data_IF_996783887639
#
_entry.id   IF_996783887639
#
_cell.length_a   1.000
_cell.length_b   1.000
_cell.length_c   1.000
_cell.angle_alpha   90.00
_cell.angle_beta   90.00
_cell.angle_gamma   90.00
#
_symmetry.space_group_name_H-M   'P 1'
#
loop_
_entity.id
_entity.type
_entity.pdbx_description
1 polymer ?
#
# COMPACT_ATOMS: atom_id res chain seq x y z
N UNK A 1 10.76 -25.79 43.91
CA UNK A 1 11.87 -25.68 43.30
C UNK A 1 11.92 -24.95 41.50
N UNK A 2 10.12 -25.20 40.68
CA UNK A 2 10.17 -24.91 39.58
C UNK A 2 9.94 -23.52 39.15
N UNK A 3 9.53 -22.35 40.37
CA UNK A 3 9.16 -21.27 40.39
C UNK A 3 10.35 -20.17 40.32
N UNK A 4 11.62 -20.84 41.09
CA UNK A 4 12.76 -20.49 41.19
C UNK A 4 13.35 -19.89 39.97
N UNK A 5 13.33 -21.33 39.22
CA UNK A 5 13.99 -21.19 38.04
C UNK A 5 13.34 -19.86 36.78
N UNK A 6 12.06 -20.40 37.05
CA UNK A 6 11.35 -19.34 36.13
C UNK A 6 11.80 -17.91 36.31
N UNK A 7 11.93 -17.87 37.51
CA UNK A 7 12.04 -15.98 37.78
C UNK A 7 13.76 -15.77 37.67
N UNK A 8 14.67 -16.86 37.92
CA UNK A 8 15.93 -16.86 37.04
C UNK A 8 16.00 -16.69 35.78
N UNK A 9 15.17 -17.58 34.88
CA UNK A 9 15.04 -16.75 33.35
C UNK A 9 14.69 -15.64 33.28
N UNK A 10 13.53 -15.13 33.84
CA UNK A 10 13.04 -13.88 33.25
C UNK A 10 13.92 -12.78 33.80
N UNK A 11 14.89 -12.98 34.73
CA UNK A 11 15.46 -11.66 35.28
C UNK A 11 16.51 -11.68 34.37
N UNK A 12 17.24 -13.02 33.85
CA UNK A 12 18.18 -13.03 33.23
C UNK A 12 17.93 -12.71 31.34
N UNK A 13 16.63 -12.51 31.30
CA UNK A 13 15.95 -11.88 29.72
C UNK A 13 15.75 -10.60 29.97
N UNK A 14 15.28 -10.10 31.28
CA UNK A 14 15.63 -8.56 31.45
C UNK A 14 16.67 -8.13 31.33
N UNK A 15 17.82 -8.49 32.20
CA UNK A 15 19.44 -7.80 31.71
C UNK A 15 19.62 -7.96 30.96
N UNK A 16 19.83 -9.04 29.69
CA UNK A 16 19.92 -8.76 28.34
C UNK A 16 19.37 -8.07 27.59
N UNK A 17 18.05 -7.74 27.78
CA UNK A 17 17.18 -6.55 27.52
C UNK A 17 17.53 -4.99 27.72
N UNK A 18 17.98 -4.82 29.02
CA UNK A 18 18.53 -3.92 29.49
C UNK A 18 20.07 -3.66 28.67
N UNK A 19 20.64 -4.56 28.38
CA UNK A 19 21.87 -4.39 28.21
C UNK A 19 22.05 -3.72 26.32
N UNK A 20 21.00 -4.48 25.75
CA UNK A 20 20.74 -4.26 24.31
C UNK A 20 20.31 -2.89 24.33
N UNK A 21 19.37 -2.16 25.09
CA UNK A 21 19.41 -1.02 25.24
C UNK A 21 20.29 0.24 25.50
N UNK A 22 21.39 -0.17 26.90
CA UNK A 22 22.14 0.50 26.62
C UNK A 22 23.35 0.70 25.66
N UNK A 23 23.82 -0.22 25.06
CA UNK A 23 24.26 -0.36 23.75
C UNK A 23 23.75 0.27 22.23
N UNK A 24 22.48 0.47 22.58
CA UNK A 24 22.12 1.70 21.48
C UNK A 24 21.66 3.12 21.69
N UNK A 25 22.10 3.04 23.03
CA UNK A 25 22.34 4.65 23.63
C UNK A 25 23.83 5.19 23.49
N UNK A 26 24.34 4.65 23.32
CA UNK A 26 25.76 4.71 23.23
C UNK A 26 26.65 4.70 21.79
N UNK A 27 25.83 4.97 20.33
CA UNK A 27 26.42 5.22 19.39
C UNK A 27 25.78 6.64 18.88
N UNK A 28 27.26 7.10 19.18
CA UNK A 28 28.02 8.59 18.56
C UNK A 28 27.21 9.43 17.86
N UNK A 29 26.74 10.43 18.37
CA UNK A 29 26.06 11.25 17.52
C UNK A 29 27.27 12.03 16.76
N UNK A 30 27.75 12.35 15.72
CA UNK A 30 28.28 13.39 14.74
C UNK A 30 27.78 15.05 15.26
N UNK A 31 28.95 15.45 15.65
CA UNK A 31 29.36 17.03 15.66
C UNK A 31 28.01 17.49 15.00
N UNK A 32 27.33 18.63 14.61
CA UNK A 32 26.82 19.15 13.40
C UNK A 32 27.89 20.41 13.06
N UNK A 33 28.18 20.15 11.79
CA UNK A 33 28.63 21.34 10.85
C UNK A 33 28.06 22.82 11.10
N UNK A 34 28.50 23.78 11.83
CA UNK A 34 28.57 25.29 11.64
C UNK A 34 28.57 25.44 10.38
N UNK A 35 27.39 26.19 9.35
CA UNK A 35 27.45 26.77 8.34
C UNK A 35 27.49 28.49 9.04
N UNK A 36 28.49 29.18 8.15
CA UNK A 36 28.74 30.39 7.98
C UNK A 36 27.81 31.21 7.57
N UNK A 37 27.06 32.85 8.56
CA UNK A 37 26.44 33.42 8.30
C UNK A 37 26.62 34.12 6.72
N UNK A 38 27.73 34.34 6.13
CA UNK A 38 27.72 35.17 4.52
C UNK A 38 27.18 34.75 3.41
N UNK A 39 26.74 32.99 3.66
CA UNK A 39 26.54 32.61 2.07
C UNK A 39 24.74 32.81 2.02
N UNK A 40 24.19 33.16 3.43
CA UNK A 40 22.75 33.57 3.26
C UNK A 40 22.19 35.12 3.24
N UNK A 41 23.55 35.89 3.26
CA UNK A 41 22.92 37.38 2.87
C UNK A 41 23.29 37.84 1.83
N UNK A 42 24.09 36.48 0.82
CA UNK A 42 24.06 37.09 -0.51
C UNK A 42 23.62 36.67 -1.74
N UNK A 43 22.63 35.79 -1.24
CA UNK A 43 21.16 35.10 -1.84
C UNK A 43 19.59 36.20 -1.55
N UNK A 44 20.16 37.22 -0.73
CA UNK A 44 18.79 37.71 -0.39
C UNK A 44 19.25 38.78 -1.09
N UNK A 45 20.20 39.55 -0.82
CA UNK A 45 20.95 40.92 -1.96
C UNK A 45 20.43 40.66 -3.11
N UNK A 46 20.46 40.05 -4.29
CA UNK A 46 20.27 39.46 -5.57
C UNK A 46 18.60 38.80 -5.71
N UNK A 47 17.79 38.77 -4.30
CA UNK A 47 16.45 38.52 -4.46
C UNK A 47 15.79 40.37 -4.62
N UNK A 48 16.02 41.11 -4.07
CA UNK A 48 15.64 42.57 -3.79
C UNK A 48 16.07 43.47 -4.97
N UNK A 49 16.53 43.14 -5.99
CA UNK A 49 16.95 44.08 -7.16
C UNK A 49 16.33 44.38 -8.74
N UNK A 50 15.15 43.08 -8.65
CA UNK A 50 14.24 42.74 -9.99
C UNK A 50 12.50 43.31 -9.70
N UNK A 51 12.41 45.20 -9.60
CA UNK A 51 11.37 45.63 -9.78
C UNK A 51 11.70 47.45 -9.61
N UNK A 52 12.13 47.35 -10.53
CA UNK A 52 11.69 48.82 -11.13
C UNK A 52 12.13 49.11 -12.79
N UNK A 53 11.26 48.89 -13.22
CA UNK A 53 10.38 49.98 -14.80
C UNK A 53 9.63 49.55 -15.29
N UNK A 54 8.57 50.83 -15.78
CA UNK A 54 7.48 50.11 -16.28
C UNK A 54 7.23 50.81 -18.04
N UNK A 55 6.25 50.40 -18.34
CA UNK A 55 5.65 50.44 -19.53
C UNK A 55 6.26 49.37 -20.78
N UNK A 56 4.92 49.07 -21.58
CA UNK A 56 4.87 48.35 -22.56
C UNK A 56 3.88 47.84 -22.92
N UNK A 57 2.74 48.37 -23.62
CA UNK A 57 1.84 47.29 -24.10
C UNK A 57 1.99 46.17 -24.79
N UNK A 58 1.27 45.19 -24.98
CA UNK A 58 0.35 44.57 -26.10
C UNK A 58 0.73 42.60 -26.52
N UNK A 59 -0.68 41.97 -26.08
CA UNK A 59 -1.07 41.21 -26.98
C UNK A 59 0.02 39.58 -26.86
N UNK A 60 -1.14 38.94 -26.40
CA UNK A 60 -1.59 37.47 -26.47
C UNK A 60 -1.70 36.58 -25.24
N UNK A 61 -3.10 36.61 -24.92
CA UNK A 61 -3.37 35.52 -23.56
C UNK A 61 -3.39 34.22 -24.40
N UNK A 62 -1.72 33.56 -24.60
CA UNK A 62 -1.62 32.10 -24.76
C UNK A 62 -2.02 30.98 -23.24
N UNK A 63 -3.05 30.60 -22.76
CA UNK A 63 -3.63 29.48 -21.45
C UNK A 63 -2.33 28.78 -21.38
N UNK A 64 -1.71 28.86 -20.43
CA UNK A 64 -0.70 28.63 -19.64
C UNK A 64 -0.87 27.88 -18.32
N UNK A 65 -1.65 27.25 -18.14
CA UNK A 65 -1.88 26.32 -16.46
C UNK A 65 -1.14 25.19 -16.16
N UNK A 66 0.25 25.64 -16.38
CA UNK A 66 1.27 24.82 -15.73
C UNK A 66 1.73 25.46 -14.20
N UNK A 67 1.22 26.39 -13.75
CA UNK A 67 2.12 27.27 -12.47
C UNK A 67 1.92 26.15 -10.96
N UNK A 68 0.74 25.19 -10.85
CA UNK A 68 0.92 24.88 -9.56
C UNK A 68 1.95 23.49 -9.72
N UNK A 69 1.46 22.00 -10.70
CA UNK A 69 2.35 21.21 -10.75
C UNK A 69 4.05 21.28 -10.98
N UNK A 70 4.46 22.45 -11.72
CA UNK A 70 6.32 23.41 -11.65
C UNK A 70 6.24 23.85 -10.19
N UNK A 71 5.13 24.37 -9.71
CA UNK A 71 5.27 25.07 -8.25
C UNK A 71 5.98 23.72 -7.43
N UNK A 72 5.24 22.42 -7.40
CA UNK A 72 4.82 21.36 -6.71
C UNK A 72 6.40 20.58 -6.93
N UNK A 73 6.80 20.76 -7.99
CA UNK A 73 7.95 19.87 -8.41
C UNK A 73 9.54 20.69 -8.15
N UNK A 74 9.17 21.92 -8.76
CA UNK A 74 10.46 22.72 -7.84
C UNK A 74 10.61 23.26 -6.37
N UNK A 75 9.50 22.96 -5.34
CA UNK A 75 9.75 22.95 -4.08
C UNK A 75 10.45 21.31 -3.53
N UNK A 76 10.01 20.27 -4.58
CA UNK A 76 10.59 19.08 -4.26
C UNK A 76 12.07 19.19 -4.41
N UNK A 77 12.78 19.49 -5.35
CA UNK A 77 14.72 19.50 -6.00
C UNK A 77 15.30 20.36 -4.51
N UNK A 78 14.69 21.51 -3.21
CA UNK A 78 15.49 21.57 -2.13
C UNK A 78 15.06 21.08 -1.32
N UNK A 79 14.53 19.78 -0.51
CA UNK A 79 14.05 19.19 0.63
C UNK A 79 14.24 17.44 0.22
N UNK A 80 14.52 17.22 -0.62
CA UNK A 80 14.04 16.02 -0.51
C UNK A 80 15.75 14.85 0.70
N UNK A 81 16.87 15.79 1.16
CA UNK A 81 18.01 14.92 1.42
C UNK A 81 17.46 15.45 3.19
N UNK A 82 16.84 16.66 3.33
CA UNK A 82 17.10 16.63 5.01
C UNK A 82 15.71 15.98 5.72
N UNK A 83 14.50 16.17 4.63
CA UNK A 83 13.32 15.46 5.41
C UNK A 83 13.68 13.97 5.88
N UNK A 84 14.10 13.28 4.68
CA UNK A 84 14.30 11.59 4.97
C UNK A 84 14.90 11.90 6.45
N UNK A 85 16.34 12.35 7.09
CA UNK A 85 16.95 12.23 8.20
C UNK A 85 15.64 12.95 9.28
N UNK A 86 14.69 13.43 9.36
CA UNK A 86 14.67 14.14 10.24
C UNK A 86 13.24 13.58 10.44
N UNK A 87 12.74 12.65 10.25
CA UNK A 87 11.36 11.43 10.28
C UNK A 87 11.60 10.67 11.23
N UNK A 88 13.20 10.55 11.42
CA UNK A 88 13.64 9.08 12.56
C UNK A 88 13.78 9.68 13.86
N UNK A 89 13.89 10.76 14.02
CA UNK A 89 14.42 11.46 15.40
C UNK A 89 13.51 12.15 16.68
N UNK A 90 12.77 12.68 16.40
CA UNK A 90 11.62 13.03 17.31
C UNK A 90 10.27 12.48 17.36
N UNK A 91 10.14 11.53 18.40
CA UNK A 91 8.91 11.27 19.67
C UNK A 91 9.81 11.70 20.90
N UNK A 92 8.98 13.04 21.40
CA UNK A 92 9.36 13.30 22.38
C UNK A 92 8.26 13.36 23.26
N UNK A 93 8.59 12.65 24.75
CA UNK A 93 7.69 12.70 26.07
C UNK A 93 7.68 14.21 26.80
N UNK A 94 6.71 15.09 26.49
CA UNK A 94 6.62 16.07 27.31
C UNK A 94 5.61 17.12 27.05
N UNK A 95 4.17 15.69 27.78
CA UNK A 95 2.98 16.80 27.71
C UNK A 95 2.37 15.78 29.27
N UNK A 96 3.00 15.55 30.14
CA UNK A 96 2.56 15.50 31.55
C UNK A 96 2.65 16.25 32.44
N UNK A 97 2.94 17.88 32.43
CA UNK A 97 3.31 18.60 33.53
C UNK A 97 2.23 19.88 32.97
N UNK A 98 1.62 20.26 34.09
CA UNK A 98 1.05 21.39 33.93
C UNK A 98 -0.36 21.67 33.21
N UNK A 99 -1.54 21.61 34.02
CA UNK A 99 -2.86 22.18 34.32
C UNK A 99 -3.24 21.45 35.81
N UNK A 100 -2.97 22.62 36.99
CA UNK A 100 -3.73 22.72 37.93
C UNK A 100 -4.84 23.18 37.79
N UNK A 101 -6.39 22.93 38.15
CA UNK A 101 -7.00 23.95 38.93
C UNK A 101 -7.41 23.62 40.20
N UNK A 102 -7.03 25.02 41.16
CA UNK A 102 -7.66 25.16 42.60
C UNK A 102 -9.12 25.08 42.52
N UNK A 103 -9.88 24.12 43.29
CA UNK A 103 -10.98 23.74 43.31
C UNK A 103 -10.70 23.49 45.55
N UNK A 104 -11.37 24.21 45.77
CA UNK A 104 -11.46 23.82 47.10
C UNK A 104 -12.67 23.07 47.55
N UNK A 105 -12.59 21.92 47.85
CA UNK A 105 -13.84 20.99 48.61
C UNK A 105 -13.65 20.37 49.85
N UNK A 106 -14.08 20.03 50.56
CA UNK A 106 -14.24 19.75 51.96
C UNK A 106 -13.70 18.75 51.96
N UNK A 107 -13.26 17.63 53.16
CA UNK A 107 -13.07 16.54 53.67
C UNK A 107 -14.10 15.55 53.79
N UNK A 108 -14.10 14.42 53.17
CA UNK A 108 -14.96 12.91 54.09
C UNK A 108 -14.30 11.70 53.09
N UNK A 109 -13.85 11.05 54.36
CA UNK A 109 -13.00 9.95 54.23
C UNK A 109 -13.60 8.96 53.50
N UNK A 110 -13.28 8.24 52.84
CA UNK A 110 -13.41 6.76 52.04
C UNK A 110 -12.45 6.23 50.59
N UNK A 111 -11.33 5.96 50.97
CA UNK A 111 -10.78 4.81 49.57
C UNK A 111 -11.12 3.83 49.31
N UNK A 112 -11.87 3.55 48.61
CA UNK A 112 -12.03 2.10 47.53
C UNK A 112 -10.53 2.12 46.71
N UNK A 113 -9.78 1.00 46.96
CA UNK A 113 -8.38 0.79 46.76
C UNK A 113 -8.76 0.27 45.03
N UNK A 114 -7.54 1.19 44.09
CA UNK A 114 -6.58 0.91 43.05
C UNK A 114 -6.44 -1.14 42.46
N UNK A 115 -7.80 -1.81 43.51
CA UNK A 115 -7.92 -2.98 42.86
C UNK A 115 -8.58 -3.50 41.89
N UNK A 116 -9.43 -2.66 40.84
CA UNK A 116 -10.74 -3.25 40.20
C UNK A 116 -9.94 -2.81 38.43
N UNK A 117 -8.98 -2.09 38.32
CA UNK A 117 -7.99 -1.72 37.12
C UNK A 117 -7.18 -2.57 36.84
N UNK A 118 -6.67 -3.45 37.46
CA UNK A 118 -5.87 -4.61 37.61
C UNK A 118 -6.19 -6.00 37.29
N UNK A 119 -7.72 -6.22 37.27
CA UNK A 119 -8.67 -7.18 36.97
C UNK A 119 -8.94 -7.07 35.71
N UNK A 120 -9.36 -5.53 35.30
CA UNK A 120 -9.86 -5.22 33.56
C UNK A 120 -8.56 -5.84 32.57
N UNK A 121 -7.36 -5.79 32.57
CA UNK A 121 -6.27 -6.00 31.84
C UNK A 121 -5.82 -6.74 31.83
N UNK A 122 -5.90 -8.26 32.22
CA UNK A 122 -5.49 -9.50 32.47
C UNK A 122 -5.85 -9.80 31.41
N UNK A 123 -6.13 -10.32 30.24
CA UNK A 123 -6.11 -11.40 29.15
C UNK A 123 -6.49 -12.99 29.67
N UNK A 124 -7.25 -13.17 30.07
CA UNK A 124 -6.78 -14.55 31.53
C UNK A 124 -6.10 -15.38 30.25
N UNK A 125 -5.21 -16.09 30.89
CA UNK A 125 -4.48 -17.15 30.03
C UNK A 125 -5.06 -18.46 29.21
N UNK A 126 -6.34 -18.53 30.23
CA UNK A 126 -7.39 -19.18 29.39
C UNK A 126 -8.30 -18.79 28.07
N UNK A 127 -7.88 -17.52 27.53
CA UNK A 127 -8.83 -16.90 26.63
C UNK A 127 -7.86 -16.61 25.75
N UNK A 128 -6.25 -16.12 26.09
CA UNK A 128 -5.07 -16.90 25.05
C UNK A 128 -4.94 -17.84 24.15
N UNK A 129 -5.24 -19.30 25.34
CA UNK A 129 -5.34 -20.35 24.94
C UNK A 129 -6.34 -20.81 23.97
N UNK A 130 -7.39 -20.33 24.12
CA UNK A 130 -8.33 -20.68 23.74
C UNK A 130 -8.19 -19.84 22.32
N UNK A 131 -8.03 -18.63 22.17
CA UNK A 131 -7.69 -18.00 20.56
C UNK A 131 -6.43 -19.19 19.97
N UNK A 132 -5.30 -19.65 20.76
CA UNK A 132 -4.54 -20.19 20.19
C UNK A 132 -4.94 -21.66 19.58
N UNK A 133 -5.98 -22.67 19.93
CA UNK A 133 -6.32 -23.49 19.97
C UNK A 133 -7.20 -23.21 18.68
N UNK A 134 -8.08 -22.00 18.34
CA UNK A 134 -8.89 -21.79 17.48
C UNK A 134 -8.22 -21.38 16.30
N UNK A 135 -7.27 -20.71 16.53
CA UNK A 135 -5.83 -20.68 15.34
C UNK A 135 -5.39 -21.91 14.63
N UNK A 136 -4.83 -22.67 15.54
CA UNK A 136 -4.69 -24.04 15.23
C UNK A 136 -5.30 -24.44 14.81
N UNK A 137 -6.63 -24.66 15.26
CA UNK A 137 -8.30 -25.60 14.25
C UNK A 137 -8.35 -24.94 12.55
N UNK A 138 -8.10 -23.61 12.67
CA UNK A 138 -8.42 -23.33 11.43
C UNK A 138 -6.76 -23.16 10.65
N UNK A 139 -5.64 -23.36 11.23
CA UNK A 139 -4.63 -23.32 10.83
C UNK A 139 -5.07 -24.90 9.45
N UNK A 140 -5.44 -25.45 10.88
CA UNK A 140 -4.97 -27.07 10.50
C UNK A 140 -6.36 -27.55 9.20
N UNK A 141 -7.71 -26.54 9.54
CA UNK A 141 -8.55 -26.63 8.47
C UNK A 141 -8.07 -26.84 7.14
N UNK A 142 -7.77 -25.10 6.98
CA UNK A 142 -6.86 -24.46 6.09
C UNK A 142 -5.46 -25.29 5.07
N UNK A 143 -4.94 -26.12 5.55
CA UNK A 143 -3.84 -27.49 5.58
C UNK A 143 -4.40 -28.34 4.65
N UNK A 144 -5.95 -29.11 5.50
CA UNK A 144 -6.56 -30.05 5.43
C UNK A 144 -7.46 -29.81 3.94
N UNK A 145 -7.59 -29.04 3.00
CA UNK A 145 -7.79 -28.50 2.06
C UNK A 145 -6.47 -28.65 0.86
N UNK A 146 -5.54 -28.63 1.21
CA UNK A 146 -4.28 -28.74 0.59
C UNK A 146 -3.71 -29.81 0.26
N UNK A 147 -3.29 -30.18 -1.10
CA UNK A 147 -2.53 -32.13 -1.12
C UNK A 147 -1.10 -31.86 -1.04
N UNK A 148 -0.33 -31.21 -0.08
CA UNK A 148 0.87 -30.97 0.11
C UNK A 148 1.23 -31.06 1.40
N UNK A 149 2.08 -31.53 1.70
CA UNK A 149 2.65 -31.74 3.49
C UNK A 149 3.56 -30.53 3.09
N UNK A 150 3.04 -29.75 4.57
CA UNK A 150 4.12 -28.49 4.93
C UNK A 150 5.32 -28.70 5.02
N UNK A 151 6.54 -28.11 4.69
CA UNK A 151 7.86 -28.33 4.65
C UNK A 151 7.84 -28.53 6.58
N UNK A 152 8.59 -29.35 6.49
CA UNK A 152 9.12 -29.64 8.61
C UNK A 152 9.27 -27.80 8.87
N UNK A 153 8.95 -27.87 10.02
CA UNK A 153 8.73 -26.36 10.76
C UNK A 153 10.04 -25.95 11.31
N UNK A 154 10.92 -27.05 11.55
CA UNK A 154 12.59 -27.20 12.09
C UNK A 154 13.59 -26.81 10.79
N UNK A 155 13.01 -26.30 9.71
CA UNK A 155 13.87 -26.27 8.29
C UNK A 155 14.02 -24.75 7.87
N UNK A 156 15.35 -24.69 7.61
CA UNK A 156 16.13 -23.19 7.58
C UNK A 156 15.27 -22.60 6.05
N UNK A 157 14.88 -21.50 6.57
CA UNK A 157 14.54 -21.13 5.05
C UNK A 157 15.05 -21.18 3.32
N UNK A 158 15.88 -21.28 3.24
CA UNK A 158 16.83 -22.11 2.05
C UNK A 158 16.13 -23.80 2.10
N UNK A 159 16.33 -24.26 3.41
CA UNK A 159 15.44 -25.67 3.29
C UNK A 159 14.44 -25.30 2.65
N UNK A 160 13.56 -25.16 3.33
CA UNK A 160 12.25 -25.12 3.04
C UNK A 160 11.75 -24.60 0.96
N UNK A 161 12.90 -23.48 0.73
CA UNK A 161 12.86 -22.89 -0.59
C UNK A 161 12.91 -24.26 -1.36
N UNK A 162 14.10 -25.12 -1.21
CA UNK A 162 14.82 -26.28 -1.42
C UNK A 162 13.81 -27.46 -1.48
N UNK A 163 13.17 -27.48 -0.91
CA UNK A 163 11.98 -28.73 -0.71
C UNK A 163 10.78 -28.37 -1.51
N UNK A 164 10.50 -26.88 -1.37
CA UNK A 164 9.31 -26.22 -2.59
C UNK A 164 9.49 -26.46 -3.97
N UNK A 165 10.91 -26.26 -4.41
CA UNK A 165 11.14 -26.50 -5.98
C UNK A 165 11.51 -28.17 -6.09
N UNK A 166 11.23 -28.63 -5.21
CA UNK A 166 11.76 -30.31 -5.38
C UNK A 166 9.60 -30.59 -5.29
N UNK A 167 9.13 -30.40 -4.88
CA UNK A 167 7.73 -30.10 -4.98
C UNK A 167 6.97 -29.97 -5.85
N UNK A 168 7.22 -28.56 -6.29
CA UNK A 168 6.88 -28.43 -7.94
C UNK A 168 7.12 -29.25 -9.15
N UNK A 169 8.77 -29.67 -9.13
CA UNK A 169 9.51 -30.76 -10.34
C UNK A 169 8.61 -31.90 -10.39
N UNK A 170 8.24 -32.64 -9.38
CA UNK A 170 7.68 -33.17 -8.74
C UNK A 170 5.85 -33.52 -9.18
N UNK A 171 5.19 -32.57 -8.83
CA UNK A 171 3.72 -32.15 -8.44
C UNK A 171 2.60 -32.05 -9.71
N UNK A 172 1.76 -32.29 -9.77
CA UNK A 172 0.35 -32.60 -10.58
C UNK A 172 0.02 -31.00 -10.15
N UNK A 173 -0.68 -30.53 -11.70
CA UNK A 173 -1.28 -29.07 -11.87
C UNK A 173 -2.24 -29.09 -10.95
N UNK A 174 -2.91 -30.03 -9.63
CA UNK A 174 -3.45 -29.18 -8.75
C UNK A 174 -2.35 -28.95 -7.67
N UNK A 175 -1.39 -29.98 -7.42
CA UNK A 175 -0.13 -29.63 -6.52
C UNK A 175 0.75 -28.20 -6.90
N UNK A 176 0.58 -27.98 -8.15
CA UNK A 176 1.47 -27.02 -8.61
C UNK A 176 0.53 -25.69 -7.89
N UNK A 177 -0.79 -25.75 -8.22
CA UNK A 177 -1.67 -24.74 -7.71
C UNK A 177 -1.92 -24.37 -6.13
N UNK A 178 -1.65 -25.47 -5.62
CA UNK A 178 -1.78 -25.61 -4.27
C UNK A 178 -0.38 -25.14 -3.24
N UNK A 179 1.02 -25.26 -4.40
CA UNK A 179 1.97 -24.45 -3.71
C UNK A 179 1.88 -23.13 -3.76
N UNK A 180 1.26 -22.94 -5.30
CA UNK A 180 1.40 -21.32 -5.56
C UNK A 180 -0.02 -20.29 -4.56
N UNK A 181 -0.65 -21.34 -3.46
CA UNK A 181 -1.19 -20.26 -3.46
C UNK A 181 -1.20 -20.55 -2.26
N UNK A 182 -0.58 -21.36 -1.26
CA UNK A 182 0.00 -21.22 0.22
C UNK A 182 1.09 -20.30 0.65
N UNK A 183 1.88 -20.24 -0.60
CA UNK A 183 3.34 -19.27 -0.52
C UNK A 183 3.36 -17.31 -0.66
N UNK A 184 4.60 -17.57 -0.32
CA UNK A 184 4.49 -15.87 -0.71
C UNK A 184 5.31 -15.07 -1.78
N UNK A 185 5.20 -14.06 -2.73
CA UNK A 185 5.10 -13.59 -3.26
C UNK A 185 7.10 -13.72 -3.37
N UNK A 186 7.91 -13.35 -1.96
CA UNK A 186 8.62 -13.25 -1.89
C UNK A 186 9.64 -14.18 -2.25
N UNK A 187 9.48 -15.24 -1.99
CA UNK A 187 9.88 -16.68 -1.35
C UNK A 187 9.64 -16.90 -2.98
N UNK A 188 9.07 -16.77 -4.09
CA UNK A 188 8.59 -17.57 -5.46
C UNK A 188 10.01 -16.97 -6.28
N UNK A 189 10.46 -15.55 -5.90
CA UNK A 189 12.12 -15.51 -6.65
C UNK A 189 12.96 -16.17 -6.33
N UNK A 190 12.93 -16.47 -5.25
CA UNK A 190 14.39 -17.42 -4.59
C UNK A 190 13.81 -19.04 -4.97
N UNK A 191 12.92 -19.28 -5.01
CA UNK A 191 12.13 -20.70 -5.63
C UNK A 191 12.55 -20.92 -6.80
N UNK A 192 12.05 -19.52 -7.80
CA UNK A 192 12.63 -19.75 -9.43
C UNK A 192 14.08 -20.42 -9.58
N UNK A 193 14.92 -19.46 -8.75
CA UNK A 193 16.32 -19.02 -8.70
C UNK A 193 16.69 -20.63 -8.41
N UNK A 194 16.52 -21.10 -7.29
CA UNK A 194 16.70 -22.23 -7.47
C UNK A 194 15.96 -23.52 -7.95
N UNK A 195 14.97 -23.36 -8.08
CA UNK A 195 14.23 -24.70 -9.53
C UNK A 195 15.63 -24.57 -10.35
N UNK A 196 15.41 -23.17 -11.56
CA UNK A 196 16.44 -22.90 -12.53
C UNK A 196 17.82 -23.52 -12.39
N UNK A 197 18.23 -23.71 -11.23
CA UNK A 197 19.62 -23.83 -11.11
C UNK A 197 19.63 -25.36 -10.92
N UNK A 198 18.68 -26.08 -10.54
CA UNK A 198 18.88 -27.89 -10.02
C UNK A 198 17.66 -28.31 -11.52
N UNK A 199 16.92 -27.91 -11.93
CA UNK A 199 16.23 -28.56 -13.16
C UNK A 199 16.81 -27.63 -14.74
N UNK A 200 15.13 -26.94 -15.03
CA UNK A 200 15.29 -26.12 -16.09
C UNK A 200 14.38 -24.87 -15.67
N UNK A 201 14.92 -24.02 -16.78
CA UNK A 201 13.67 -23.33 -17.13
C UNK A 201 12.75 -23.35 -16.18
N UNK A 202 12.14 -22.94 -15.11
CA UNK A 202 11.04 -22.83 -14.26
C UNK A 202 9.60 -22.32 -15.01
N UNK A 203 9.93 -21.20 -16.42
CA UNK A 203 8.67 -21.11 -16.89
C UNK A 203 8.70 -21.54 -18.14
N UNK A 204 9.62 -22.28 -18.60
CA UNK A 204 9.48 -23.28 -19.85
C UNK A 204 9.24 -24.56 -19.37
N UNK A 205 9.17 -24.89 -18.19
CA UNK A 205 8.69 -26.40 -17.60
C UNK A 205 6.99 -26.10 -17.51
N UNK A 206 6.81 -24.95 -16.86
CA UNK A 206 5.33 -24.70 -16.59
C UNK A 206 4.71 -24.52 -17.68
N UNK A 207 5.12 -24.02 -18.87
CA UNK A 207 4.54 -24.10 -20.27
C UNK A 207 4.59 -25.33 -20.79
N UNK A 208 5.37 -26.34 -20.64
CA UNK A 208 5.13 -27.49 -20.79
C UNK A 208 4.35 -28.34 -19.89
N UNK A 209 4.00 -28.00 -18.57
CA UNK A 209 2.78 -28.21 -17.95
C UNK A 209 1.70 -27.78 -17.80
N UNK A 210 1.69 -26.92 -18.38
CA UNK A 210 -0.04 -26.11 -18.53
C UNK A 210 -0.22 -26.27 -19.98
N UNK A 211 -1.24 -26.98 -20.45
CA UNK A 211 -1.52 -26.59 -22.04
C UNK A 211 -2.20 -25.11 -22.50
N UNK A 212 -3.00 -24.42 -21.37
CA UNK A 212 -3.49 -23.40 -21.36
C UNK A 212 -2.53 -22.39 -20.95
N UNK A 213 -2.33 -21.51 -22.32
CA UNK A 213 -1.27 -20.19 -22.06
C UNK A 213 -1.61 -19.21 -21.13
N UNK A 214 -2.69 -19.30 -20.78
CA UNK A 214 -3.36 -18.05 -19.28
C UNK A 214 -2.77 -18.63 -17.96
N UNK A 215 -2.99 -20.21 -18.09
CA UNK A 215 -2.22 -20.37 -16.60
C UNK A 215 -1.07 -20.41 -16.60
N UNK A 216 -0.53 -20.47 -17.99
CA UNK A 216 1.13 -20.29 -18.02
C UNK A 216 1.69 -19.04 -17.54
N UNK A 217 1.12 -18.11 -18.06
CA UNK A 217 1.26 -16.40 -18.19
C UNK A 217 1.15 -16.50 -16.18
N UNK A 218 -0.24 -16.82 -15.84
CA UNK A 218 -0.59 -16.08 -14.22
C UNK A 218 0.61 -16.58 -13.39
N UNK A 219 0.87 -18.05 -13.59
CA UNK A 219 2.06 -18.69 -12.66
C UNK A 219 3.21 -17.97 -13.28
N UNK A 220 3.91 -17.63 -14.15
CA UNK A 220 5.15 -17.27 -14.53
C UNK A 220 4.87 -15.56 -13.85
N UNK A 221 3.75 -15.25 -13.94
CA UNK A 221 3.05 -13.48 -13.24
C UNK A 221 3.73 -13.39 -11.59
N UNK A 222 3.16 -14.55 -10.83
CA UNK A 222 3.50 -15.13 -9.57
C UNK A 222 5.01 -15.09 -9.26
N UNK A 223 5.66 -15.76 -10.59
CA UNK A 223 7.26 -16.08 -9.84
C UNK A 223 7.72 -14.66 -10.01
N UNK A 224 7.18 -13.61 -10.71
CA UNK A 224 8.12 -12.52 -10.49
C UNK A 224 8.26 -11.69 -9.35
N UNK A 225 9.15 -10.90 -9.18
CA UNK A 225 9.37 -10.26 -8.08
C UNK A 225 7.78 -8.88 -7.95
N UNK A 226 7.14 -8.93 -6.96
CA UNK A 226 5.58 -8.21 -6.76
C UNK A 226 6.17 -7.13 -7.63
N UNK A 227 6.72 -6.06 -7.34
CA UNK A 227 7.41 -4.77 -7.65
C UNK A 227 8.20 -4.57 -8.76
N UNK A 228 8.39 -5.63 -9.54
CA UNK A 228 9.28 -5.64 -10.77
C UNK A 228 8.04 -6.03 -11.66
N UNK A 229 7.01 -7.21 -11.39
CA UNK A 229 5.89 -7.39 -11.69
C UNK A 229 5.12 -6.01 -12.40
N UNK A 230 4.37 -5.22 -11.14
CA UNK A 230 3.76 -4.49 -11.51
C UNK A 230 4.66 -3.03 -12.31
N UNK A 231 5.99 -2.69 -11.78
CA UNK A 231 6.39 -2.05 -12.74
C UNK A 231 6.84 -2.46 -14.09
N UNK A 232 6.88 -3.59 -14.82
CA UNK A 232 6.57 -4.14 -16.36
C UNK A 232 5.53 -4.02 -16.24
N UNK A 233 4.33 -4.13 -16.16
CA UNK A 233 3.23 -4.15 -16.43
C UNK A 233 2.51 -2.36 -16.59
N UNK A 234 2.83 -1.62 -16.04
CA UNK A 234 2.94 -0.29 -15.89
C UNK A 234 3.75 0.41 -16.96
N UNK A 235 5.06 -0.13 -17.38
CA UNK A 235 5.61 0.09 -18.39
C UNK A 235 5.04 -0.26 -19.73
N UNK A 236 4.48 -1.21 -19.90
CA UNK A 236 3.55 -2.10 -20.95
C UNK A 236 2.43 -1.31 -21.16
N UNK A 237 2.01 -0.70 -20.46
CA UNK A 237 0.80 0.33 -20.48
C UNK A 237 1.14 1.70 -21.23
N UNK A 238 1.93 2.27 -20.31
CA UNK A 238 2.33 3.26 -20.66
C UNK A 238 3.18 3.88 -21.78
N UNK A 239 4.35 2.76 -21.82
CA UNK A 239 5.23 2.81 -23.32
C UNK A 239 4.95 2.43 -24.63
N UNK A 240 3.72 1.92 -24.61
CA UNK A 240 3.62 1.24 -26.25
C UNK A 240 2.56 2.30 -26.70
N UNK A 241 3.31 3.08 -27.69
CA UNK A 241 2.68 4.04 -28.88
C UNK A 241 1.80 3.55 -29.29
N UNK A 242 1.46 2.06 -29.79
CA UNK A 242 0.53 1.37 -30.40
C UNK A 242 -0.77 1.31 -29.91
N UNK A 243 -1.16 1.58 -28.59
CA UNK A 243 -2.01 0.46 -27.75
C UNK A 243 -2.67 1.96 -26.98
N UNK A 244 -3.58 2.48 -26.95
CA UNK A 244 -4.38 3.29 -25.94
C UNK A 244 -4.22 2.30 -24.55
N UNK A 245 -3.87 3.29 -23.64
CA UNK A 245 -3.20 2.96 -22.34
C UNK A 245 -4.59 2.15 -22.16
N UNK A 246 -4.58 1.31 -21.01
CA UNK A 246 -5.87 0.63 -20.50
C UNK A 246 -6.12 1.32 -19.38
N UNK A 247 -6.81 2.05 -18.98
CA UNK A 247 -7.25 2.53 -17.51
C UNK A 247 -7.23 1.99 -16.32
N UNK A 248 -8.09 0.88 -16.72
CA UNK A 248 -8.75 0.17 -15.34
C UNK A 248 -7.56 -0.73 -15.26
N UNK A 249 -7.08 -1.07 -15.74
CA UNK A 249 -5.45 -1.70 -15.25
C UNK A 249 -4.86 -0.94 -14.78
N UNK A 250 -4.20 0.29 -15.13
CA UNK A 250 -3.36 1.27 -14.87
C UNK A 250 -3.85 1.91 -13.15
N UNK A 251 -5.07 2.18 -13.13
CA UNK A 251 -5.97 2.15 -11.76
C UNK A 251 -5.57 0.96 -10.83
N UNK A 252 -5.87 0.00 -11.48
CA UNK A 252 -5.31 -1.44 -10.17
C UNK A 252 -3.91 -1.49 -10.07
N UNK A 253 -2.98 -0.68 -10.73
CA UNK A 253 -1.74 -1.16 -10.87
C UNK A 253 -1.17 -0.43 -9.57
N UNK A 254 -1.95 0.97 -9.98
CA UNK A 254 -1.77 2.26 -9.07
C UNK A 254 -2.20 2.85 -8.14
N UNK A 255 -3.87 2.75 -7.73
CA UNK A 255 -4.09 3.35 -6.51
C UNK A 255 -4.41 2.01 -5.31
N UNK A 256 -4.38 0.81 -5.94
CA UNK A 256 -3.82 -0.11 -5.12
C UNK A 256 -2.36 -0.61 -4.02
N UNK A 257 -2.05 0.87 -3.52
CA UNK A 257 -0.46 0.88 -3.10
C UNK A 257 -0.60 1.76 -1.90
N UNK A 258 0.10 1.40 -1.20
CA UNK A 258 0.52 2.34 0.04
C UNK A 258 1.56 3.74 -0.47
N UNK A 259 1.74 4.76 0.48
CA UNK A 259 2.60 5.34 -0.13
C UNK A 259 4.17 5.17 -0.08
N UNK A 260 4.64 4.28 1.07
CA UNK A 260 5.92 3.27 0.55
C UNK A 260 6.24 2.36 -0.44
N UNK A 261 4.62 1.46 -0.30
CA UNK A 261 4.85 0.68 -1.75
C UNK A 261 4.59 1.48 -3.19
N UNK A 262 4.61 2.78 -3.16
CA UNK A 262 4.42 3.92 -4.54
C UNK A 262 5.45 4.68 -4.59
N UNK A 263 6.61 4.75 -3.49
CA UNK A 263 7.93 5.08 -3.34
C UNK A 263 9.16 4.03 -4.19
N UNK A 264 8.78 2.76 -3.75
CA UNK A 264 9.40 2.01 -3.76
C UNK A 264 9.06 1.36 -5.60
N UNK A 265 7.40 1.52 -5.76
CA UNK A 265 7.38 1.28 -7.63
C UNK A 265 7.91 2.01 -8.13
N UNK A 266 8.37 3.59 -8.12
CA UNK A 266 8.44 4.73 -8.55
C UNK A 266 10.19 4.57 -9.00
N UNK A 267 10.80 3.86 -7.24
CA UNK A 267 12.27 4.01 -7.78
C UNK A 267 12.20 2.64 -8.97
N UNK A 268 11.59 1.72 -8.42
CA UNK A 268 11.64 0.19 -9.97
C UNK A 268 11.28 0.51 -11.45
N UNK A 269 10.39 1.11 -11.46
CA UNK A 269 10.05 2.34 -12.90
C UNK A 269 10.76 2.47 -13.39
N UNK A 270 11.69 3.79 -12.80
CA UNK A 270 12.89 4.51 -13.06
C UNK A 270 14.34 3.81 -13.52
N UNK A 271 14.12 2.54 -12.65
CA UNK A 271 15.01 1.52 -12.61
C UNK A 271 14.67 0.85 -14.06
N UNK A 272 13.67 0.25 -14.47
CA UNK A 272 13.39 -0.39 -16.07
C UNK A 272 13.20 0.25 -17.17
N UNK A 273 13.31 2.26 -17.02
CA UNK A 273 13.23 3.14 -18.23
C UNK A 273 14.68 2.85 -18.48
N UNK A 274 15.91 3.07 -17.26
CA UNK A 274 16.88 3.39 -17.60
C UNK A 274 18.16 1.82 -18.46
N UNK A 275 17.19 0.98 -18.37
CA UNK A 275 17.46 -0.87 -19.75
C UNK A 275 17.12 -0.14 -20.64
N UNK A 276 15.85 0.44 -21.13
CA UNK A 276 15.20 0.66 -22.40
C UNK A 276 15.81 1.86 -23.36
N UNK A 277 17.00 2.45 -22.90
CA UNK A 277 17.57 3.54 -23.73
C UNK A 277 16.28 4.62 -23.64
N UNK A 278 16.21 5.09 -22.49
CA UNK A 278 15.37 6.36 -22.03
C UNK A 278 16.58 7.10 -21.45
N UNK A 279 18.01 7.48 -22.19
CA UNK A 279 18.58 8.07 -22.08
C UNK A 279 18.51 9.71 -21.54
N UNK A 280 17.94 10.27 -22.78
CA UNK A 280 17.41 11.73 -22.87
C UNK A 280 16.10 12.51 -21.79
N UNK A 281 15.53 11.72 -21.23
CA UNK A 281 14.55 11.66 -20.45
C UNK A 281 14.60 11.77 -19.06
N UNK A 282 15.83 12.06 -18.74
CA UNK A 282 16.38 11.79 -17.27
C UNK A 282 15.57 12.57 -16.03
N UNK A 283 15.27 13.80 -16.71
CA UNK A 283 14.49 15.13 -15.96
C UNK A 283 12.85 14.59 -16.06
N UNK A 284 11.97 13.65 -16.68
CA UNK A 284 10.57 13.67 -16.78
C UNK A 284 10.57 12.14 -16.13
N UNK A 285 9.58 12.03 -14.63
CA UNK A 285 9.17 10.84 -14.43
C UNK A 285 8.16 9.74 -15.36
N UNK A 286 8.48 8.66 -15.19
CA UNK A 286 7.30 7.75 -16.19
C UNK A 286 6.24 8.47 -16.22
N UNK A 287 5.76 8.95 -15.45
CA UNK A 287 4.13 9.34 -14.97
C UNK A 287 3.71 10.50 -16.44
N UNK A 288 4.70 11.50 -16.73
CA UNK A 288 4.90 12.21 -17.93
C UNK A 288 4.90 11.73 -19.15
N UNK A 289 5.21 10.14 -19.18
CA UNK A 289 4.35 9.57 -20.40
C UNK A 289 3.38 9.95 -20.65
N UNK A 290 2.40 9.70 -19.78
CA UNK A 290 0.95 9.67 -19.28
C UNK A 290 0.29 11.12 -19.95
N UNK A 291 0.48 11.60 -21.09
CA UNK A 291 0.04 12.24 -21.72
C UNK A 291 -1.62 13.09 -22.06
N UNK A 292 -2.11 12.16 -21.52
CA UNK A 292 -3.37 11.94 -21.08
C UNK A 292 -3.90 13.39 -20.25
N UNK A 293 -4.74 14.08 -20.29
CA UNK A 293 -5.32 15.01 -19.74
C UNK A 293 -6.72 14.72 -18.91
N UNK A 294 -7.14 13.97 -19.34
CA UNK A 294 -8.09 13.69 -18.56
C UNK A 294 -8.11 13.63 -17.06
N UNK A 295 -9.09 13.70 -16.12
CA UNK A 295 -9.80 13.90 -14.83
C UNK A 295 -8.59 12.59 -14.47
N UNK A 296 -9.04 11.22 -14.96
CA UNK A 296 -8.73 9.93 -14.16
C UNK A 296 -7.04 10.08 -14.40
N UNK A 297 -6.66 10.10 -16.10
CA UNK A 297 -5.23 10.54 -15.28
C UNK A 297 -4.83 11.65 -14.96
N UNK A 298 -4.86 12.81 -14.81
CA UNK A 298 -4.75 13.74 -13.48
C UNK A 298 -4.68 12.99 -12.04
N UNK A 299 -5.52 11.73 -11.58
CA UNK A 299 -5.78 11.77 -10.31
C UNK A 299 -4.59 10.59 -10.77
N UNK A 300 -4.53 9.64 -11.13
CA UNK A 300 -3.42 8.47 -11.23
C UNK A 300 -2.10 9.25 -10.76
N UNK A 301 -1.97 10.43 -11.90
CA UNK A 301 -0.38 11.05 -11.84
C UNK A 301 -0.08 11.55 -10.35
N UNK A 302 -1.28 12.59 -10.32
CA UNK A 302 -1.48 13.06 -8.43
C UNK A 302 -1.01 11.85 -7.74
N UNK A 303 -2.16 10.65 -7.40
CA UNK A 303 -1.50 9.39 -6.67
C UNK A 303 -0.09 9.11 -6.66
N UNK A 304 0.33 8.76 -7.67
CA UNK A 304 1.80 8.10 -7.75
C UNK A 304 2.59 9.01 -7.61
N UNK A 305 1.90 10.40 -7.01
CA UNK A 305 3.11 11.64 -6.44
C UNK A 305 2.19 12.04 -4.68
N UNK A 306 1.51 10.97 -4.50
CA UNK A 306 0.86 11.42 -3.25
C UNK A 306 1.66 11.72 -2.33
N UNK A 307 1.24 12.76 -1.55
CA UNK A 307 2.10 13.13 -0.20
C UNK A 307 1.40 13.49 0.93
N UNK A 308 1.29 12.36 1.81
CA UNK A 308 0.20 12.83 3.05
C UNK A 308 0.63 13.31 4.19
N UNK A 309 -0.77 14.31 5.17
CA UNK A 309 -0.35 15.30 5.57
C UNK A 309 -1.62 15.40 6.17
N UNK A 310 -1.61 15.93 7.29
CA UNK A 310 -3.16 16.39 7.96
C UNK A 310 -3.94 17.64 7.19
N UNK A 311 -5.02 17.16 7.63
CA UNK A 311 -5.35 18.53 7.03
C UNK A 311 -7.02 18.70 7.99
N UNK A 312 -7.49 19.83 7.68
CA UNK A 312 -9.25 20.27 8.42
C UNK A 312 -10.06 19.85 8.13
N UNK A 313 -10.47 18.88 8.50
CA UNK A 313 -11.76 18.27 7.59
C UNK A 313 -12.91 18.82 7.20
N UNK A 314 -13.50 19.60 7.94
CA UNK A 314 -14.28 20.50 8.13
C UNK A 314 -14.05 21.61 7.41
N UNK A 315 -12.90 22.49 6.70
CA UNK A 315 -13.05 23.18 5.65
C UNK A 315 -12.98 22.13 4.39
N UNK A 316 -12.13 21.07 5.03
CA UNK A 316 -12.39 20.17 3.64
C UNK A 316 -13.82 19.82 2.62
N UNK A 317 -14.46 19.56 3.99
CA UNK A 317 -15.66 18.93 3.50
C UNK A 317 -16.59 19.89 2.71
N UNK A 318 -16.56 20.94 3.87
CA UNK A 318 -17.32 22.54 2.90
C UNK A 318 -16.92 23.07 1.71
N UNK A 319 -15.51 22.88 1.39
CA UNK A 319 -15.12 23.12 0.22
C UNK A 319 -15.28 22.17 -0.75
N UNK A 320 -15.06 20.63 -0.49
CA UNK A 320 -15.66 19.65 -1.80
C UNK A 320 -17.57 19.76 -1.83
N UNK A 321 -18.00 20.30 -0.81
CA UNK A 321 -19.77 20.15 -1.53
C UNK A 321 -20.26 21.14 -1.89
N UNK A 322 -19.30 22.80 -1.92
CA UNK A 322 -19.11 23.92 -2.50
C UNK A 322 -19.11 23.46 -3.95
N UNK A 323 -17.82 22.85 -4.34
CA UNK A 323 -17.22 22.62 -5.37
C UNK A 323 -18.08 21.85 -6.28
N UNK A 324 -19.39 20.56 -6.11
CA UNK A 324 -20.32 20.27 -6.89
C UNK A 324 -21.07 20.96 -7.65
N UNK A 325 -20.75 22.11 -7.76
CA UNK A 325 -21.47 23.45 -8.94
C UNK A 325 -20.09 23.62 -10.01
N UNK A 326 -19.07 23.26 -10.21
CA UNK A 326 -18.22 23.56 -10.57
C UNK A 326 -17.19 22.40 -11.10
N UNK A 327 -16.90 21.78 -12.23
CA UNK A 327 -16.58 20.45 -12.64
C UNK A 327 -15.09 20.18 -12.56
N UNK A 328 -14.27 21.88 -12.55
CA UNK A 328 -13.07 21.47 -12.55
C UNK A 328 -12.69 21.51 -11.32
N UNK A 329 -13.47 22.55 -9.94
CA UNK A 329 -13.08 22.37 -9.00
C UNK A 329 -13.39 21.52 -8.24
N UNK A 330 -14.60 20.84 -8.61
CA UNK A 330 -14.83 19.56 -8.11
C UNK A 330 -13.49 18.32 -7.98
N UNK A 331 -13.03 18.09 -9.46
CA UNK A 331 -12.00 17.27 -10.05
C UNK A 331 -10.81 17.65 -8.85
N UNK A 332 -10.50 18.93 -8.54
CA UNK A 332 -9.47 19.92 -8.23
C UNK A 332 -9.49 19.03 -6.77
N UNK A 333 -10.57 19.60 -6.06
CA UNK A 333 -10.11 19.33 -4.56
C UNK A 333 -10.45 17.30 -4.58
N UNK A 334 -11.62 17.12 -5.24
CA UNK A 334 -11.03 15.31 -5.21
C UNK A 334 -9.50 15.09 -5.08
N UNK A 335 -8.93 15.13 -5.72
CA UNK A 335 -7.75 14.74 -6.28
C UNK A 335 -6.90 15.41 -4.82
N UNK A 336 -7.09 16.65 -4.19
CA UNK A 336 -6.55 16.76 -3.23
C UNK A 336 -6.57 16.46 -2.29
N UNK A 337 -8.49 16.21 -2.09
CA UNK A 337 -8.42 15.31 -0.55
C UNK A 337 -7.99 13.89 -0.87
N UNK A 338 -7.53 13.43 -1.91
CA UNK A 338 -7.57 11.90 -1.96
C UNK A 338 -6.28 11.53 -2.26
N UNK A 339 -5.33 12.26 -2.35
CA UNK A 339 -3.84 12.41 -2.51
C UNK A 339 -2.84 12.88 -0.99
N UNK A 340 -3.55 13.30 -0.58
CA UNK A 340 -3.12 14.00 0.79
C UNK A 340 -3.43 13.57 1.79
N UNK A 341 -4.91 12.73 2.41
CA UNK A 341 -5.40 11.76 3.41
C UNK A 341 -4.82 11.11 3.63
N UNK A 342 -4.01 10.57 5.20
CA UNK A 342 -3.70 9.30 5.04
C UNK A 342 -5.36 8.58 5.33
N UNK A 343 -5.14 6.87 5.52
CA UNK A 343 -6.24 6.26 5.60
C UNK A 343 -7.29 6.42 6.85
N UNK A 344 -7.10 6.66 8.01
CA UNK A 344 -7.50 7.25 9.64
C UNK A 344 -8.01 8.67 9.35
N UNK A 345 -7.34 9.73 8.43
CA UNK A 345 -8.19 10.59 8.90
C UNK A 345 -8.84 11.05 7.36
N UNK A 346 -8.85 9.90 6.24
CA UNK A 346 -9.95 9.79 5.13
C UNK A 346 -11.69 8.76 6.04
N UNK A 347 -10.97 8.37 7.37
CA UNK A 347 -12.52 7.78 7.46
C UNK A 347 -12.74 8.99 8.51
N UNK A 348 -12.31 9.77 8.99
CA UNK A 348 -12.96 10.93 10.03
C UNK A 348 -13.23 12.14 9.10
N UNK A 349 -12.97 12.03 7.78
CA UNK A 349 -13.51 12.58 6.78
C UNK A 349 -15.15 12.81 6.60
N UNK A 350 -14.75 11.10 5.93
CA UNK A 350 -16.21 10.53 5.98
C UNK A 350 -17.21 10.58 6.44
N UNK A 351 -17.22 10.63 8.10
CA UNK A 351 -18.06 10.99 9.44
C UNK A 351 -18.46 12.33 9.31
N UNK A 352 -17.15 13.32 9.33
CA UNK A 352 -17.62 14.77 9.49
C UNK A 352 -18.64 15.25 8.10
N UNK A 353 -18.27 14.92 7.01
CA UNK A 353 -18.95 14.95 5.34
C UNK A 353 -20.11 14.69 5.71
N UNK A 354 -20.72 13.36 6.17
CA UNK A 354 -21.74 12.98 6.36
C UNK A 354 -22.66 13.43 7.41
N UNK A 355 -22.10 14.22 8.58
CA UNK A 355 -22.33 15.10 9.68
C UNK A 355 -23.15 16.80 9.23
N UNK A 356 -22.16 16.94 8.03
CA UNK A 356 -22.69 18.84 7.95
C UNK A 356 -23.90 18.58 6.69
N UNK A 357 -23.25 17.81 5.89
CA UNK A 357 -24.33 17.57 4.94
C UNK A 357 -25.48 16.67 4.29
N UNK A 358 -25.91 15.56 5.60
CA UNK A 358 -26.58 14.54 5.75
C UNK A 358 -26.67 13.61 4.87
N UNK A 359 -25.82 13.55 3.95
CA UNK A 359 -25.48 12.54 2.53
C UNK A 359 -24.29 11.64 3.05
N UNK A 360 -23.77 10.27 2.23
CA UNK A 360 -22.21 9.90 3.05
C UNK A 360 -21.67 10.25 1.65
N UNK A 361 -20.41 10.23 1.84
CA UNK A 361 -19.37 11.14 0.22
C UNK A 361 -19.45 9.82 -0.45
N UNK A 362 -19.61 8.29 -0.03
CA UNK A 362 -19.40 7.86 -1.39
C UNK A 362 -21.08 8.15 -2.35
N UNK A 363 -22.14 8.24 -1.35
CA UNK A 363 -23.42 9.14 -2.45
C UNK A 363 -22.45 10.01 -3.20
N UNK A 364 -22.22 11.04 -2.53
CA UNK A 364 -22.44 12.40 -3.17
C UNK A 364 -21.26 11.98 -4.44
N UNK A 365 -19.61 11.45 -4.58
CA UNK A 365 -18.61 10.76 -4.84
C UNK A 365 -19.62 10.03 -6.74
N UNK A 366 -20.70 9.15 -5.79
CA UNK A 366 -21.03 8.74 -7.18
C UNK A 366 -22.32 9.59 -8.04
N UNK A 367 -22.92 10.64 -7.34
CA UNK A 367 -23.58 11.50 -8.37
C UNK A 367 -22.96 12.85 -8.69
N UNK A 368 -22.19 12.80 -8.23
CA UNK A 368 -21.16 14.08 -8.58
C UNK A 368 -19.83 13.68 -9.97
N UNK A 369 -19.10 12.84 -9.10
CA UNK A 369 -17.85 12.56 -9.86
C UNK A 369 -18.00 11.53 -11.06
N UNK A 370 -18.40 10.07 -10.53
CA UNK A 370 -18.59 9.08 -11.25
C UNK A 370 -17.81 8.46 -11.94
N UNK A 371 -16.34 8.55 -11.20
CA UNK A 371 -15.35 7.47 -11.83
C UNK A 371 -14.68 6.72 -11.12
N UNK A 372 -14.30 5.54 -11.84
CA UNK A 372 -14.14 4.54 -11.74
C UNK A 372 -13.15 4.33 -10.60
N UNK A 373 -11.95 5.09 -10.96
CA UNK A 373 -10.56 5.17 -10.33
C UNK A 373 -10.87 6.13 -9.06
N UNK A 374 -11.68 7.35 -8.83
CA UNK A 374 -12.16 7.50 -7.64
C UNK A 374 -12.42 6.62 -6.66
N UNK A 375 -13.86 6.03 -6.85
CA UNK A 375 -14.26 4.96 -6.59
C UNK A 375 -13.22 3.99 -5.63
N UNK A 376 -12.73 3.24 -6.58
CA UNK A 376 -11.80 2.15 -6.11
C UNK A 376 -10.84 2.89 -5.21
N UNK A 377 -9.80 4.44 -5.02
CA UNK A 377 -9.38 5.02 -3.83
C UNK A 377 -9.90 5.14 -2.92
N UNK A 378 -11.74 5.18 -3.11
CA UNK A 378 -12.75 5.41 -1.98
C UNK A 378 -12.77 3.85 -0.80
N UNK A 379 -13.21 3.47 -1.57
CA UNK A 379 -12.80 1.97 -0.96
C UNK A 379 -11.85 1.41 -0.64
N UNK A 380 -10.61 1.71 -1.14
CA UNK A 380 -9.22 1.36 -0.72
C UNK A 380 -8.84 2.49 0.92
N UNK A 381 -8.86 3.57 0.37
CA UNK A 381 -9.20 4.70 1.84
C UNK A 381 -9.93 4.43 2.91
N UNK A 382 -10.79 3.86 2.69
CA UNK A 382 -11.73 3.17 3.78
C UNK A 382 -11.27 1.94 4.33
N UNK A 383 -11.44 1.10 3.30
CA UNK A 383 -10.26 -0.29 3.95
C UNK A 383 -9.41 -1.08 2.35
N UNK A 384 -8.23 -1.50 2.91
CA UNK A 384 -7.23 -2.24 1.90
C UNK A 384 -8.27 -3.37 1.03
N UNK A 385 -9.05 -4.00 2.01
CA UNK A 385 -9.36 -5.00 1.57
C UNK A 385 -11.10 -4.89 0.21
N UNK A 386 -11.38 -3.44 0.95
CA UNK A 386 -12.19 -3.16 0.09
C UNK A 386 -12.04 -2.62 -1.16
N UNK A 387 -10.58 -1.99 -1.24
CA UNK A 387 -10.28 -1.57 -2.49
C UNK A 387 -10.12 -2.73 -3.44
N UNK A 388 -9.69 -3.80 -2.99
CA UNK A 388 -9.34 -5.06 -3.83
C UNK A 388 -10.10 -5.90 -4.13
N UNK A 389 -11.61 -5.92 -3.34
CA UNK A 389 -12.52 -6.30 -3.65
C UNK A 389 -13.55 -5.74 -4.34
N UNK A 390 -13.25 -4.50 -4.58
CA UNK A 390 -14.17 -3.27 -5.81
C UNK A 390 -13.40 -3.41 -6.75
N UNK A 391 -11.65 -3.37 -6.91
CA UNK A 391 -11.60 -4.01 -7.85
C UNK A 391 -11.52 -5.40 -8.87
N UNK A 392 -11.75 -6.11 -8.09
CA UNK A 392 -11.61 -8.07 -8.25
C UNK A 392 -12.98 -7.65 -8.91
N UNK A 393 -14.06 -7.50 -8.54
CA UNK A 393 -15.63 -7.87 -8.78
C UNK A 393 -15.21 -6.94 -10.51
N UNK A 394 -14.78 -5.71 -10.23
CA UNK A 394 -14.88 -5.16 -11.47
C UNK A 394 -13.97 -5.66 -13.17
N UNK A 395 -12.70 -6.44 -12.30
CA UNK A 395 -11.97 -7.33 -12.80
C UNK A 395 -12.44 -8.70 -13.64
N UNK A 396 -13.71 -9.28 -13.14
CA UNK A 396 -14.10 -10.17 -13.55
C UNK A 396 -15.57 -9.83 -14.43
N UNK A 397 -15.70 -8.67 -14.65
CA UNK A 397 -16.92 -7.96 -15.72
C UNK A 397 -15.85 -7.57 -16.91
N UNK A 398 -14.87 -7.26 -16.93
CA UNK A 398 -14.07 -6.55 -17.62
C UNK A 398 -13.38 -7.10 -18.52
N UNK A 399 -12.13 -7.47 -18.19
CA UNK A 399 -11.34 -8.58 -18.97
C UNK A 399 -10.84 -9.71 -18.10
N UNK A 400 -9.87 -10.53 -18.43
CA UNK A 400 -9.14 -11.73 -18.20
C UNK A 400 -7.70 -11.40 -17.66
N UNK A 401 -7.14 -9.97 -18.29
CA UNK A 401 -6.09 -9.32 -18.10
C UNK A 401 -5.75 -8.42 -16.67
N UNK A 402 -6.63 -7.93 -16.10
CA UNK A 402 -7.45 -7.29 -14.57
C UNK A 402 -7.28 -7.98 -13.95
N UNK A 403 -8.21 -9.58 -13.97
CA UNK A 403 -8.49 -10.58 -13.14
C UNK A 403 -6.84 -11.51 -12.77
N UNK A 404 -5.96 -11.64 -14.07
CA UNK A 404 -4.87 -11.96 -13.38
C UNK A 404 -3.95 -11.13 -12.82
N UNK A 405 -3.84 -9.64 -12.80
CA UNK A 405 -3.31 -8.51 -12.62
C UNK A 405 -3.51 -8.67 -10.77
N UNK A 406 -5.26 -8.67 -10.37
CA UNK A 406 -5.23 -8.39 -9.48
C UNK A 406 -5.40 -9.65 -8.74
N UNK A 407 -5.17 -11.06 -9.12
CA UNK A 407 -5.12 -12.00 -8.70
C UNK A 407 -3.45 -12.46 -8.13
N UNK A 408 -2.58 -11.85 -8.99
CA UNK A 408 -1.15 -12.00 -9.15
C UNK A 408 -1.02 -11.08 -8.13
N UNK A 409 -1.52 -9.61 -7.52
CA UNK A 409 -0.63 -8.80 -7.08
C UNK A 409 -1.26 -9.09 -5.25
N UNK A 410 -2.76 -10.10 -5.26
CA UNK A 410 -3.27 -9.66 -3.84
C UNK A 410 -4.06 -11.16 -3.71
N UNK A 411 -3.70 -12.22 -4.21
CA UNK A 411 -4.00 -12.86 -3.76
C UNK A 411 -3.98 -13.86 -2.37
N UNK A 412 -3.04 -13.41 -1.86
CA UNK A 412 -2.68 -13.52 -0.29
C UNK A 412 -3.65 -12.88 0.34
N UNK A 413 -4.10 -11.83 0.06
CA UNK A 413 -5.31 -11.08 0.97
C UNK A 413 -6.57 -11.71 1.15
N UNK A 414 -6.59 -13.04 0.59
CA UNK A 414 -7.96 -13.16 0.13
C UNK A 414 -9.19 -13.84 1.60
N UNK A 415 -8.51 -13.86 2.62
CA UNK A 415 -9.15 -14.36 3.68
C UNK A 415 -10.20 -12.54 4.08
N UNK A 416 -9.66 -11.80 4.04
CA UNK A 416 -10.16 -10.61 4.53
C UNK A 416 -10.59 -9.67 3.25
N UNK A 417 -10.38 -9.98 1.88
CA UNK A 417 -11.17 -9.89 0.41
C UNK A 417 -12.05 -10.65 0.36
N UNK A 418 -12.32 -11.82 0.90
CA UNK A 418 -13.76 -12.65 0.44
C UNK A 418 -14.66 -12.28 1.63
N UNK A 419 -14.35 -11.89 2.83
CA UNK A 419 -15.41 -10.93 3.65
C UNK A 419 -16.07 -9.72 3.09
N UNK A 420 -15.36 -9.34 2.94
CA UNK A 420 -15.55 -7.72 2.26
C UNK A 420 -16.29 -7.82 1.14
N UNK A 421 -16.12 -8.79 -0.08
CA UNK A 421 -16.63 -8.99 -1.25
C UNK A 421 -17.13 -9.89 -1.15
N UNK A 422 -18.00 -10.49 -0.06
CA UNK A 422 -19.15 -11.15 0.49
C UNK A 422 -20.62 -9.77 1.11
N UNK A 423 -19.82 -9.36 1.22
CA UNK A 423 -20.75 -7.66 2.07
C UNK A 423 -20.97 -7.03 0.63
N UNK A 424 -20.51 -7.00 -0.06
CA UNK A 424 -20.52 -5.70 -0.66
C UNK A 424 -21.00 -6.52 -2.35
N UNK A 425 -20.75 -7.84 -2.72
CA UNK A 425 -21.21 -7.87 -4.00
C UNK A 425 -21.96 -9.41 -4.10
N UNK A 426 -22.04 -10.01 -2.82
CA UNK A 426 -22.15 -11.60 -2.59
C UNK A 426 -21.46 -12.33 -2.81
N UNK A 427 -21.55 -13.59 -3.45
CA UNK A 427 -20.46 -14.70 -4.00
C UNK A 427 -19.41 -13.93 -5.24
N UNK A 428 -18.34 -13.99 -4.36
CA UNK A 428 -17.14 -13.86 -5.18
C UNK A 428 -16.92 -15.36 -6.25
N UNK A 429 -17.29 -16.53 -5.70
CA UNK A 429 -17.06 -17.83 -6.96
C UNK A 429 -17.83 -17.35 -7.19
N UNK A 430 -19.09 -17.38 -7.86
CA UNK A 430 -19.94 -17.31 -8.83
C UNK A 430 -19.33 -16.20 -9.77
N UNK A 431 -19.04 -14.90 -9.52
CA UNK A 431 -18.21 -14.08 -10.67
C UNK A 431 -16.90 -14.54 -11.16
N UNK A 432 -16.25 -15.16 -10.24
CA UNK A 432 -15.00 -15.54 -11.12
C UNK A 432 -15.80 -16.86 -11.45
N UNK A 433 -16.22 -17.30 -11.29
CA UNK A 433 -16.93 -18.34 -12.77
C UNK A 433 -17.41 -18.26 -13.51
N UNK A 434 -18.15 -17.49 -13.77
CA UNK A 434 -18.66 -16.33 -14.86
C UNK A 434 -17.47 -16.04 -15.79
N UNK A 435 -16.79 -15.67 -15.16
CA UNK A 435 -15.60 -14.74 -15.98
C UNK A 435 -14.67 -16.33 -16.65
N UNK A 436 -14.34 -17.25 -16.18
CA UNK A 436 -13.87 -18.09 -17.36
C UNK A 436 -14.02 -19.61 -17.38
N UNK A 437 -13.90 -20.14 -17.84
CA UNK A 437 -14.30 -22.01 -18.11
C UNK A 437 -12.89 -22.67 -18.37
N UNK A 438 -12.30 -23.13 -17.56
CA UNK A 438 -10.86 -23.78 -17.35
C UNK A 438 -10.37 -24.59 -15.92
N UNK A 439 -9.34 -24.79 -16.08
CA UNK A 439 -8.34 -25.63 -15.20
C UNK A 439 -7.49 -23.91 -14.92
N UNK A 440 -8.01 -22.87 -15.68
CA UNK A 440 -7.42 -21.61 -15.24
C UNK A 440 -8.52 -20.69 -14.21
N UNK A 441 -9.92 -21.16 -14.12
CA UNK A 441 -10.66 -20.71 -13.14
C UNK A 441 -10.74 -21.66 -12.15
N UNK A 442 -10.14 -22.89 -12.03
CA UNK A 442 -10.29 -23.52 -10.90
C UNK A 442 -9.23 -22.71 -10.38
N UNK A 443 -7.68 -22.72 -10.67
CA UNK A 443 -6.69 -22.03 -10.22
C UNK A 443 -7.25 -20.55 -9.24
N UNK A 444 -8.24 -19.53 -10.18
CA UNK A 444 -8.11 -19.09 -9.68
C UNK A 444 -9.16 -18.80 -7.99
N UNK A 445 -10.22 -19.83 -8.69
CA UNK A 445 -11.18 -20.43 -7.28
C UNK A 445 -10.25 -20.76 -6.32
N UNK A 446 -9.04 -21.52 -6.59
CA UNK A 446 -7.81 -21.54 -5.24
C UNK A 446 -7.48 -20.73 -4.67
N UNK A 447 -6.81 -19.84 -5.32
CA UNK A 447 -6.10 -18.46 -5.16
C UNK A 447 -7.36 -17.58 -4.22
N UNK A 448 -8.46 -17.65 -4.53
CA UNK A 448 -8.92 -16.47 -3.72
C UNK A 448 -10.16 -17.17 -2.73
N UNK A 449 -9.77 -18.88 -2.39
CA UNK A 449 -10.56 -19.91 -1.43
C UNK A 449 -11.43 -19.75 -2.00
N UNK A 450 -12.00 -20.14 -2.81
CA UNK A 450 -13.78 -19.97 -3.19
C UNK A 450 -13.52 -21.72 -4.08
N UNK A 451 -13.40 -22.64 -3.84
CA UNK A 451 -13.28 -23.90 -4.33
C UNK A 451 -13.67 -24.85 -3.13
#
# INVERSE_FOLDING_TARGET
MEDDDLMKRLESTFADSKQIIENLTDVVIPKEPTISHEILNDSISKLNQSDNNPLGNSGNIDSSSNTLFDKMVSAQSGYSLTASMRSKIEFNINSVQDLKPEVECQEADDAPKIDILESIIKPEESNIQLLQQQLSNVSNQVQRQFSIQAPDPNLTQEQKIDYIANQISKGNEKNIIDIFTLYQHEDFSKIATIFNYKFKSLQDWLGKRFEQRRMTDLLNAICQDKLAFKATQIASILLNPKVKPDIFDLSHLVILNSQEEMDELNTALQNQMRFKKYEESKKYSVWHQFTDNSFTSKFIRAWAHQFRFEIDCEKMAARLFQAKNNQTVLEQTVIELFCTVNQLQFVQFQTVFQQLYGQSLKEFLLIHVKNYTVMLAYEYLTQREGGIAYALNKATKLNNNSLQIITVLFRQHWLGVKTVYSEMFGTMGKDIRGASDSYYQKALLTFWGEL
#
